data_IF_096198502840
#
_entry.id   IF_096198502840
#
_cell.length_a   1.000
_cell.length_b   1.000
_cell.length_c   1.000
_cell.angle_alpha   90.00
_cell.angle_beta   90.00
_cell.angle_gamma   90.00
#
_symmetry.space_group_name_H-M   'P 1'
#
loop_
_entity.id
_entity.type
_entity.pdbx_description
1 polymer ?
#
# COMPACT_ATOMS: atom_id res chain seq x y z
N UNK A 1 -26.32 -42.37 -5.74
CA UNK A 1 -25.31 -41.39 -5.42
C UNK A 1 -24.17 -40.78 -6.13
N UNK A 2 -23.85 -39.37 -5.88
CA UNK A 2 -23.07 -38.70 -6.78
C UNK A 2 -22.06 -38.84 -5.92
N UNK A 3 -20.79 -38.95 -6.74
CA UNK A 3 -19.22 -39.03 -5.92
C UNK A 3 -18.55 -37.55 -5.98
N UNK A 4 -18.84 -36.83 -4.84
CA UNK A 4 -18.24 -34.99 -4.58
C UNK A 4 -17.04 -35.65 -4.67
N UNK A 5 -15.89 -35.62 -5.58
CA UNK A 5 -14.72 -35.24 -5.74
C UNK A 5 -14.32 -34.05 -5.44
N UNK A 6 -13.82 -34.64 -3.90
CA UNK A 6 -12.87 -33.72 -2.96
C UNK A 6 -11.82 -33.18 -3.50
N UNK A 7 -11.66 -31.92 -4.38
CA UNK A 7 -10.58 -31.10 -5.03
C UNK A 7 -9.95 -30.62 -3.78
N UNK A 8 -9.09 -31.29 -2.97
CA UNK A 8 -8.01 -30.87 -2.12
C UNK A 8 -7.52 -29.64 -3.14
N UNK A 9 -7.37 -28.76 -2.01
CA UNK A 9 -7.04 -27.22 -2.51
C UNK A 9 -5.48 -27.37 -2.24
N UNK A 10 -4.49 -27.22 -3.64
CA UNK A 10 -3.39 -27.07 -3.70
C UNK A 10 -2.54 -26.74 -2.39
N UNK A 11 -1.82 -27.13 -2.04
CA UNK A 11 -0.63 -26.43 -0.90
C UNK A 11 -0.26 -25.55 -1.43
N UNK A 12 -0.51 -24.35 -0.22
CA UNK A 12 -0.65 -22.59 -0.90
C UNK A 12 0.30 -22.93 -1.18
N UNK A 13 0.97 -22.35 -2.78
CA UNK A 13 2.20 -21.96 -3.61
C UNK A 13 2.45 -20.89 -2.95
N UNK A 14 3.85 -20.48 -2.74
CA UNK A 14 4.46 -19.37 -1.76
C UNK A 14 3.92 -18.30 -2.63
N UNK A 15 3.33 -17.12 -2.25
CA UNK A 15 3.17 -16.40 -3.53
C UNK A 15 4.56 -15.67 -3.69
N UNK A 16 4.36 -15.02 -5.09
CA UNK A 16 5.79 -14.33 -5.83
C UNK A 16 6.02 -12.86 -4.78
N UNK A 17 7.19 -12.59 -4.13
CA UNK A 17 7.02 -11.19 -4.12
C UNK A 17 7.28 -10.47 -5.09
N UNK A 18 6.82 -9.02 -5.10
CA UNK A 18 7.03 -8.07 -5.56
C UNK A 18 7.88 -6.59 -4.72
N UNK A 19 8.86 -6.03 -5.73
CA UNK A 19 9.49 -4.96 -5.51
C UNK A 19 9.64 -3.66 -6.80
N UNK A 20 8.72 -2.90 -6.87
CA UNK A 20 9.21 -1.82 -7.86
C UNK A 20 10.34 -0.89 -7.90
N UNK A 21 11.37 -1.31 -8.60
CA UNK A 21 12.44 -0.25 -8.67
C UNK A 21 12.14 1.05 -8.90
N UNK A 22 12.69 1.91 -8.31
CA UNK A 22 12.75 3.68 -8.20
C UNK A 22 13.71 3.75 -9.16
N UNK A 23 13.13 4.16 -10.65
CA UNK A 23 13.22 5.09 -11.43
C UNK A 23 14.15 6.77 -11.29
N UNK A 24 13.55 6.92 -10.32
CA UNK A 24 14.51 8.12 -9.76
C UNK A 24 16.07 7.91 -9.25
N UNK A 25 16.11 6.94 -8.43
CA UNK A 25 17.57 6.44 -8.06
C UNK A 25 17.96 5.59 -8.85
N UNK A 26 17.78 4.80 -9.91
CA UNK A 26 18.82 3.47 -10.76
C UNK A 26 17.91 3.22 -11.45
N UNK A 27 17.84 2.06 -12.60
CA UNK A 27 17.61 1.66 -13.89
C UNK A 27 17.16 -0.15 -13.30
N UNK A 28 16.53 -0.34 -13.93
CA UNK A 28 16.44 -1.64 -13.89
C UNK A 28 17.38 -3.13 -13.74
N UNK A 29 18.11 -2.75 -14.76
CA UNK A 29 19.40 -3.28 -15.09
C UNK A 29 20.04 -2.94 -13.35
N UNK A 30 20.57 -1.70 -12.99
CA UNK A 30 21.40 -1.90 -11.99
C UNK A 30 20.59 -2.03 -11.10
N UNK A 31 19.41 -1.91 -10.43
CA UNK A 31 18.83 -2.38 -9.50
C UNK A 31 18.82 -4.32 -9.84
N UNK A 32 18.63 -4.97 -10.42
CA UNK A 32 18.87 -6.33 -10.87
C UNK A 32 20.21 -6.89 -10.44
N UNK A 33 21.50 -5.94 -11.12
CA UNK A 33 22.72 -5.90 -10.89
C UNK A 33 23.43 -6.19 -9.31
N UNK A 34 22.46 -5.11 -8.78
CA UNK A 34 23.00 -4.85 -7.31
C UNK A 34 22.75 -6.07 -6.38
N UNK A 35 21.16 -6.23 -6.64
CA UNK A 35 20.73 -7.60 -6.11
C UNK A 35 21.45 -8.65 -6.03
N UNK A 36 22.04 -9.08 -7.51
CA UNK A 36 22.81 -9.98 -7.48
C UNK A 36 24.17 -10.12 -7.35
N UNK A 37 24.80 -9.04 -6.55
CA UNK A 37 26.22 -8.38 -6.37
C UNK A 37 25.96 -7.34 -5.62
N UNK A 38 25.38 -7.51 -4.37
CA UNK A 38 25.26 -6.68 -3.23
C UNK A 38 26.77 -6.43 -2.74
N UNK A 39 26.61 -4.91 -2.63
CA UNK A 39 28.04 -4.40 -2.44
C UNK A 39 28.41 -4.54 -0.78
N UNK A 40 29.47 -4.37 -0.49
CA UNK A 40 30.36 -4.90 0.77
C UNK A 40 29.38 -3.82 2.14
N UNK A 41 29.02 -2.43 1.30
CA UNK A 41 28.56 -1.65 2.50
C UNK A 41 26.80 -2.13 2.77
N UNK A 42 26.61 -3.33 1.90
CA UNK A 42 25.13 -3.85 2.57
C UNK A 42 25.34 -4.66 3.73
N UNK A 43 26.30 -4.92 3.83
CA UNK A 43 27.07 -6.09 5.04
C UNK A 43 26.83 -7.73 4.35
N UNK A 44 27.90 -8.47 5.39
CA UNK A 44 27.88 -9.40 4.85
C UNK A 44 26.63 -10.78 4.89
N UNK A 45 25.42 -10.21 5.51
CA UNK A 45 24.69 -11.09 5.56
C UNK A 45 23.22 -10.81 4.58
N UNK A 46 23.51 -10.16 3.60
CA UNK A 46 22.69 -9.86 2.60
C UNK A 46 23.09 -11.42 1.66
N UNK A 47 22.04 -11.76 1.62
CA UNK A 47 22.22 -13.19 0.40
C UNK A 47 21.25 -12.23 -0.92
N UNK A 48 22.17 -12.59 -2.15
CA UNK A 48 22.27 -12.53 -3.59
C UNK A 48 21.24 -13.12 -3.83
N UNK A 49 20.07 -12.22 -4.79
CA UNK A 49 19.24 -12.59 -5.84
C UNK A 49 19.71 -13.11 -6.67
N UNK A 50 19.93 -13.88 -7.72
CA UNK A 50 20.32 -14.46 -9.51
C UNK A 50 19.63 -13.55 -9.63
N UNK A 51 19.88 -13.22 -10.95
CA UNK A 51 19.87 -12.04 -12.03
C UNK A 51 18.53 -12.63 -12.46
N UNK A 52 18.50 -14.44 -12.56
CA UNK A 52 17.60 -15.42 -13.12
C UNK A 52 15.92 -15.44 -12.07
N UNK A 53 16.18 -14.80 -11.03
CA UNK A 53 15.01 -14.81 -9.94
C UNK A 53 13.92 -13.34 -9.94
N UNK A 54 15.80 -12.62 -10.40
CA UNK A 54 15.23 -11.23 -10.10
C UNK A 54 14.32 -10.61 -11.92
N UNK A 55 13.27 -11.33 -12.19
CA UNK A 55 12.55 -11.01 -13.40
C UNK A 55 12.10 -9.96 -13.40
N UNK A 56 11.84 -8.89 -14.60
CA UNK A 56 10.79 -7.83 -14.77
C UNK A 56 9.46 -8.01 -14.75
N UNK A 57 8.49 -7.56 -14.50
CA UNK A 57 6.91 -8.21 -14.63
C UNK A 57 6.67 -7.77 -16.33
N UNK A 58 6.31 -8.34 -16.82
CA UNK A 58 5.72 -8.34 -18.66
C UNK A 58 4.85 -6.70 -18.86
N UNK A 59 3.96 -6.31 -17.64
CA UNK A 59 3.42 -5.20 -18.12
C UNK A 59 4.10 -4.08 -17.29
N UNK A 60 5.03 -4.89 -16.24
CA UNK A 60 5.50 -2.91 -15.61
C UNK A 60 6.99 -3.28 -15.86
N UNK A 61 7.84 -2.72 -17.04
CA UNK A 61 8.96 -3.20 -16.77
C UNK A 61 9.69 -2.59 -15.33
N UNK A 62 9.44 -2.14 -14.49
CA UNK A 62 10.05 -1.27 -13.38
C UNK A 62 9.75 -2.27 -12.08
N UNK A 63 9.31 -3.45 -11.98
CA UNK A 63 8.31 -4.24 -11.05
C UNK A 63 8.86 -5.75 -11.26
N UNK A 64 9.96 -5.82 -10.35
CA UNK A 64 10.71 -7.28 -10.27
C UNK A 64 9.69 -8.62 -9.55
N UNK A 65 9.17 -9.11 -10.34
CA UNK A 65 8.98 -10.72 -9.28
C UNK A 65 10.44 -11.47 -8.76
N UNK A 66 9.88 -11.94 -7.54
CA UNK A 66 11.09 -12.09 -6.72
C UNK A 66 10.79 -13.61 -5.95
N UNK A 67 12.06 -14.30 -5.51
CA UNK A 67 11.80 -15.80 -4.89
C UNK A 67 10.58 -15.53 -3.74
N UNK A 68 9.75 -16.54 -3.26
CA UNK A 68 8.95 -16.26 -2.22
C UNK A 68 10.14 -16.56 -1.08
N UNK A 69 9.83 -16.18 0.13
CA UNK A 69 10.41 -16.07 1.67
C UNK A 69 11.02 -17.66 1.75
N UNK A 70 10.75 -18.42 1.21
CA UNK A 70 11.68 -19.54 1.88
C UNK A 70 12.80 -20.20 1.28
N UNK A 71 12.89 -19.27 0.23
CA UNK A 71 14.06 -19.18 -0.58
C UNK A 71 15.24 -18.11 -0.34
N UNK A 72 16.31 -18.29 0.84
CA UNK A 72 17.37 -17.01 0.47
C UNK A 72 17.29 -15.35 0.72
N UNK A 73 16.10 -15.03 0.04
CA UNK A 73 15.50 -13.89 -0.48
C UNK A 73 14.86 -12.88 0.29
N UNK A 74 15.36 -12.85 1.68
CA UNK A 74 14.88 -11.47 2.59
C UNK A 74 14.64 -9.97 2.51
N UNK A 75 14.07 -9.87 1.14
CA UNK A 75 13.92 -8.43 1.18
C UNK A 75 12.42 -8.32 1.87
N UNK A 76 12.70 -7.50 3.32
CA UNK A 76 12.05 -7.24 4.03
C UNK A 76 12.33 -5.73 3.99
N UNK A 77 11.43 -4.97 4.89
CA UNK A 77 11.19 -3.26 4.99
C UNK A 77 12.95 -2.69 5.42
N UNK A 78 13.64 -3.56 6.39
CA UNK A 78 15.07 -3.57 6.39
C UNK A 78 16.39 -3.68 5.73
N UNK A 79 15.87 -4.17 4.50
CA UNK A 79 16.90 -4.53 3.47
C UNK A 79 17.54 -3.12 3.03
N UNK A 80 18.68 -3.41 2.58
CA UNK A 80 19.52 -2.23 2.44
C UNK A 80 19.17 -1.71 0.93
N UNK A 81 18.61 -2.19 0.15
CA UNK A 81 18.16 -1.58 -1.04
C UNK A 81 16.43 -1.05 -0.99
N UNK A 82 15.65 -1.68 0.11
CA UNK A 82 14.07 -1.05 0.21
C UNK A 82 14.72 -0.02 1.27
N UNK A 83 15.34 0.03 2.77
CA UNK A 83 15.51 1.35 3.19
C UNK A 83 16.16 2.06 2.76
N UNK A 84 17.05 2.37 1.78
CA UNK A 84 17.89 3.32 0.67
C UNK A 84 16.82 4.09 0.04
N UNK A 85 15.59 3.83 -0.33
CA UNK A 85 14.58 3.80 -1.31
C UNK A 85 14.97 3.29 -2.77
N UNK A 86 15.96 2.60 -3.11
CA UNK A 86 15.86 1.64 -4.38
C UNK A 86 15.16 0.54 -4.91
N UNK A 87 14.43 0.46 -4.07
CA UNK A 87 13.90 -0.28 -4.37
C UNK A 87 12.04 -0.40 -3.50
N UNK A 88 11.02 -0.35 -3.78
CA UNK A 88 10.33 -0.26 -2.69
C UNK A 88 9.43 -1.14 -2.95
N UNK A 89 8.49 -1.85 -1.90
CA UNK A 89 7.63 -3.30 -1.77
C UNK A 89 6.36 -3.10 -2.19
N UNK A 90 5.86 -3.33 -3.12
CA UNK A 90 4.77 -2.82 -3.66
C UNK A 90 4.18 -4.02 -4.51
N UNK A 91 2.64 -4.66 -3.96
CA UNK A 91 2.07 -5.66 -4.72
C UNK A 91 1.70 -5.56 -6.05
N UNK A 92 2.10 -6.44 -7.15
CA UNK A 92 1.57 -5.92 -8.58
C UNK A 92 0.44 -5.14 -9.20
N UNK A 93 -0.81 -5.48 -8.33
CA UNK A 93 -2.50 -4.83 -8.30
C UNK A 93 -2.26 -3.21 -8.09
N UNK A 94 -1.24 -3.22 -7.00
CA UNK A 94 -1.10 -1.60 -6.64
C UNK A 94 -0.23 -0.61 -7.58
N UNK A 95 0.48 -1.36 -8.42
CA UNK A 95 1.47 -0.71 -9.86
C UNK A 95 0.42 -0.79 -10.82
N UNK A 96 -0.74 -1.49 -11.21
CA UNK A 96 -1.11 -1.51 -12.61
C UNK A 96 -2.00 -0.41 -12.79
N UNK A 97 -2.56 0.72 -12.16
CA UNK A 97 -3.21 2.20 -12.35
C UNK A 97 -2.59 2.68 -12.72
N UNK A 98 -1.01 3.31 -12.14
CA UNK A 98 -0.17 4.18 -12.64
C UNK A 98 0.60 3.37 -13.83
N UNK A 99 0.87 2.06 -13.56
CA UNK A 99 1.34 1.54 -15.08
C UNK A 99 0.14 1.81 -16.95
N UNK A 100 -0.90 1.29 -16.15
CA UNK A 100 -1.58 1.95 -17.16
C UNK A 100 -1.87 3.22 -17.62
N UNK A 101 -2.13 4.38 -16.63
CA UNK A 101 -1.94 6.21 -16.66
C UNK A 101 -0.77 6.31 -17.57
N UNK A 102 0.34 5.36 -17.38
CA UNK A 102 1.72 5.72 -18.41
C UNK A 102 1.81 7.44 -18.44
N UNK A 103 2.17 7.99 -16.96
CA UNK A 103 2.65 9.29 -16.92
C UNK A 103 3.54 9.71 -18.48
N UNK A 104 3.63 10.91 -19.54
CA UNK A 104 5.00 11.18 -20.08
C UNK A 104 6.19 11.58 -19.10
N UNK A 105 6.87 11.55 -19.52
CA UNK A 105 8.28 12.49 -18.85
C UNK A 105 7.82 13.94 -18.59
N UNK A 106 8.26 14.13 -17.57
CA UNK A 106 8.42 15.68 -17.18
C UNK A 106 6.87 16.47 -16.98
N UNK A 107 5.73 15.63 -17.65
CA UNK A 107 4.12 16.16 -16.96
C UNK A 107 3.80 16.17 -15.73
N UNK A 108 2.61 16.76 -15.44
CA UNK A 108 1.87 16.81 -14.33
C UNK A 108 0.99 15.90 -13.47
N UNK A 109 0.85 15.53 -12.97
CA UNK A 109 0.30 14.18 -12.42
C UNK A 109 -0.63 14.39 -10.95
N UNK A 110 -1.80 13.89 -10.61
CA UNK A 110 -2.66 14.75 -9.81
C UNK A 110 -3.00 13.46 -9.22
N UNK A 111 -2.54 13.23 -7.73
CA UNK A 111 -3.25 12.20 -7.22
C UNK A 111 -3.90 12.23 -6.01
N UNK A 112 -4.78 12.14 -6.34
CA UNK A 112 -6.31 12.31 -5.38
C UNK A 112 -7.36 11.21 -4.09
N UNK A 113 -6.21 10.38 -3.83
CA UNK A 113 -5.99 9.45 -2.56
C UNK A 113 -4.54 9.00 -2.41
N UNK A 114 -3.89 9.68 -2.33
CA UNK A 114 -2.43 9.94 -2.25
C UNK A 114 -1.76 8.47 -1.13
N UNK A 115 -2.16 8.80 0.04
CA UNK A 115 -1.19 8.57 0.85
C UNK A 115 -1.99 6.90 1.17
N UNK A 116 -0.91 6.15 1.37
CA UNK A 116 0.75 6.22 2.17
C UNK A 116 1.89 6.94 0.77
N UNK A 117 0.98 6.76 -0.18
CA UNK A 117 2.41 7.04 -0.92
C UNK A 117 2.87 6.58 -2.55
N UNK A 118 2.25 5.08 -2.35
CA UNK A 118 3.32 4.26 -2.93
C UNK A 118 2.62 4.16 -4.66
N UNK A 119 1.68 4.51 -5.10
CA UNK A 119 1.01 5.03 -6.34
C UNK A 119 1.91 6.80 -6.84
N UNK A 120 1.86 7.21 -5.75
CA UNK A 120 2.12 8.96 -6.14
C UNK A 120 3.93 8.20 -6.13
N UNK A 121 4.20 7.74 -5.30
CA UNK A 121 5.87 7.58 -5.40
C UNK A 121 6.16 6.65 -6.96
N UNK A 122 5.58 6.26 -7.31
CA UNK A 122 5.43 5.14 -9.03
C UNK A 122 5.31 6.20 -9.97
N UNK A 123 4.40 7.02 -9.57
CA UNK A 123 4.16 8.43 -10.70
C UNK A 123 5.63 9.06 -10.55
N UNK A 124 5.99 9.87 -9.69
CA UNK A 124 6.95 10.71 -9.62
C UNK A 124 8.21 9.79 -9.95
N UNK A 125 8.49 8.45 -10.08
CA UNK A 125 9.27 7.75 -11.03
C UNK A 125 9.28 7.63 -12.15
N UNK A 126 7.89 7.74 -12.84
CA UNK A 126 7.78 7.96 -14.10
C UNK A 126 8.03 9.32 -15.01
N UNK A 127 7.45 10.39 -14.04
CA UNK A 127 7.81 11.93 -14.91
C UNK A 127 8.69 12.59 -14.15
N UNK A 128 9.75 11.87 -13.73
CA UNK A 128 10.94 12.09 -13.17
C UNK A 128 11.51 13.22 -12.70
N UNK A 129 12.85 13.46 -12.60
CA UNK A 129 13.08 14.61 -11.90
C UNK A 129 13.01 16.16 -11.97
N UNK A 130 12.03 16.32 -13.40
CA UNK A 130 11.59 17.35 -13.90
C UNK A 130 10.05 17.67 -13.94
N UNK A 131 9.40 16.42 -13.89
CA UNK A 131 8.25 16.15 -13.46
C UNK A 131 7.78 16.71 -12.36
N UNK A 132 6.25 16.97 -11.98
CA UNK A 132 5.51 17.10 -10.58
C UNK A 132 4.07 16.52 -10.42
N UNK A 133 4.06 16.06 -9.18
CA UNK A 133 3.28 15.21 -8.50
C UNK A 133 2.70 16.11 -7.78
N UNK A 134 0.97 16.36 -8.00
CA UNK A 134 0.06 16.73 -6.37
C UNK A 134 -0.35 15.49 -6.11
N UNK A 135 -0.52 15.69 -4.70
CA UNK A 135 -0.96 14.22 -4.24
C UNK A 135 -1.71 14.94 -2.91
N UNK A 136 -3.17 14.67 -2.72
CA UNK A 136 -4.09 14.65 -2.10
C UNK A 136 -4.06 13.85 -1.31
N UNK A 137 -4.40 14.14 0.17
CA UNK A 137 -5.34 12.73 1.31
C UNK A 137 -5.93 13.78 2.09
N UNK A 138 -6.79 13.56 2.76
CA UNK A 138 -7.94 14.32 3.88
C UNK A 138 -7.06 13.92 5.09
N UNK A 139 -6.61 12.78 5.59
CA UNK A 139 -6.33 12.98 6.69
C UNK A 139 -4.31 13.16 6.34
N UNK A 140 -4.76 14.27 7.55
CA UNK A 140 -2.82 14.79 7.80
C UNK A 140 -1.64 13.44 8.20
N UNK A 141 -2.19 12.56 9.25
CA UNK A 141 -1.66 11.21 9.28
C UNK A 141 -0.77 10.66 8.11
N UNK A 142 -1.76 9.82 7.09
CA UNK A 142 -1.63 9.47 6.25
C UNK A 142 -0.77 9.66 5.30
N UNK A 143 -0.93 11.69 5.43
CA UNK A 143 -0.20 12.30 4.47
C UNK A 143 1.43 12.52 4.84
N UNK A 144 1.73 12.42 6.00
CA UNK A 144 3.37 12.37 6.56
C UNK A 144 3.73 10.91 6.31
N UNK A 145 2.74 10.17 6.32
CA UNK A 145 3.67 8.91 5.90
C UNK A 145 4.22 8.55 4.29
N UNK A 146 3.09 9.53 3.54
CA UNK A 146 3.54 9.81 2.42
C UNK A 146 4.77 10.54 2.31
N UNK A 147 4.74 11.75 3.26
CA UNK A 147 5.91 12.73 3.14
C UNK A 147 7.27 11.90 3.34
N UNK A 148 7.13 10.95 4.22
CA UNK A 148 8.02 10.14 4.75
C UNK A 148 9.06 9.13 3.67
N UNK A 149 7.77 8.31 3.07
CA UNK A 149 7.73 7.72 1.75
C UNK A 149 8.96 8.41 0.73
N UNK A 150 8.47 9.60 0.34
CA UNK A 150 8.45 10.43 -1.17
C UNK A 150 9.87 10.55 -0.53
N UNK A 151 10.47 11.14 0.93
CA UNK A 151 11.56 11.15 1.43
C UNK A 151 12.96 9.99 1.17
N UNK A 152 12.23 8.40 1.39
CA UNK A 152 13.31 7.82 1.18
C UNK A 152 13.30 7.64 0.20
N UNK A 153 11.98 7.92 -0.75
CA UNK A 153 12.75 7.23 -2.36
C UNK A 153 13.23 8.33 -3.10
N UNK A 154 13.70 9.70 -2.38
CA UNK A 154 13.85 11.02 -2.73
C UNK A 154 13.19 11.69 -3.81
N UNK A 155 12.06 11.89 -3.93
CA UNK A 155 10.65 12.27 -4.85
C UNK A 155 10.27 13.90 -3.62
N UNK A 156 11.15 13.86 -2.88
CA UNK A 156 10.47 15.42 -1.65
C UNK A 156 10.38 16.70 -2.88
N UNK A 157 11.17 16.94 -4.11
CA UNK A 157 11.26 17.85 -5.15
C UNK A 157 10.43 17.69 -6.43
N UNK A 158 9.64 16.22 -6.33
CA UNK A 158 8.53 16.10 -7.06
C UNK A 158 7.29 16.11 -6.84
N UNK A 159 7.25 15.88 -5.48
CA UNK A 159 5.77 15.62 -4.85
C UNK A 159 5.49 16.38 -4.07
N UNK A 160 4.06 17.16 -4.20
CA UNK A 160 3.96 18.02 -3.14
C UNK A 160 2.65 17.87 -2.77
N UNK A 161 2.82 17.19 -1.47
CA UNK A 161 1.64 16.95 -0.65
C UNK A 161 0.69 17.98 -0.11
N UNK A 162 -0.78 17.78 -0.29
CA UNK A 162 -1.70 18.86 0.27
C UNK A 162 -2.76 18.23 1.19
N UNK A 163 -3.27 18.40 2.59
CA UNK A 163 -3.95 18.14 3.09
C UNK A 163 -4.97 18.67 2.51
N UNK A 164 -5.79 18.15 2.28
CA UNK A 164 -7.53 18.75 1.65
C UNK A 164 -8.04 17.46 1.21
N UNK A 165 -9.43 17.78 1.07
CA UNK A 165 -10.95 16.92 0.36
C UNK A 165 -10.58 17.22 -1.22
N UNK A 166 -10.28 16.10 -1.76
CA UNK A 166 -10.01 16.24 -3.37
C UNK A 166 -11.27 17.24 -3.90
N UNK A 167 -12.66 16.42 -3.26
CA UNK A 167 -13.69 16.88 -3.56
C UNK A 167 -13.78 18.88 -3.69
N UNK A 168 -13.20 19.52 -3.33
CA UNK A 168 -12.92 20.67 -2.39
C UNK A 168 -12.05 21.24 -3.50
N UNK A 169 -11.37 20.92 -3.85
CA UNK A 169 -10.43 21.64 -5.04
C UNK A 169 -10.74 22.08 -5.89
N UNK A 170 -10.22 23.48 -6.38
CA UNK A 170 -10.70 24.38 -7.79
C UNK A 170 -10.17 23.59 -8.61
N UNK A 171 -10.54 23.36 -9.79
CA UNK A 171 -10.26 22.54 -11.07
C UNK A 171 -9.35 23.85 -11.83
N UNK A 172 -9.67 25.00 -11.79
CA UNK A 172 -8.49 26.27 -12.36
C UNK A 172 -7.68 25.75 -12.15
N UNK A 173 -7.02 25.24 -10.98
CA UNK A 173 -5.95 25.88 -10.33
C UNK A 173 -4.57 24.72 -11.39
N UNK A 174 -5.37 23.47 -12.32
CA UNK A 174 -4.87 22.56 -12.52
C UNK A 174 -4.75 22.18 -14.05
N UNK A 175 -5.15 23.13 -14.66
CA UNK A 175 -4.94 23.53 -15.98
C UNK A 175 -3.77 22.78 -16.82
N UNK A 176 -2.59 23.22 -16.17
CA UNK A 176 -1.60 22.15 -16.52
C UNK A 176 -1.34 20.67 -16.33
N UNK A 177 -2.31 20.07 -15.51
CA UNK A 177 -2.45 18.71 -15.22
C UNK A 177 -2.75 17.84 -16.78
N UNK A 178 -1.90 16.94 -17.11
CA UNK A 178 -2.09 15.81 -18.09
C UNK A 178 -2.77 14.30 -17.43
N UNK A 179 -2.34 13.87 -16.10
CA UNK A 179 -2.38 12.85 -15.93
C UNK A 179 -2.76 12.75 -14.28
N UNK A 180 -4.14 12.22 -13.99
CA UNK A 180 -4.67 11.83 -13.32
C UNK A 180 -4.54 10.56 -12.53
N UNK A 181 -4.60 9.85 -10.98
CA UNK A 181 -4.79 8.75 -10.61
C UNK A 181 -5.70 9.20 -9.79
N UNK A 182 -6.68 8.27 -9.12
CA UNK A 182 -8.05 8.08 -8.60
C UNK A 182 -7.70 7.02 -8.24
N UNK A 183 -7.49 6.50 -6.87
CA UNK A 183 -7.70 5.14 -5.82
C UNK A 183 -8.31 5.57 -4.79
N UNK A 184 -9.45 5.92 -4.73
CA UNK A 184 -10.33 5.79 -3.29
C UNK A 184 -10.33 4.43 -2.52
N UNK A 185 -10.18 4.87 -1.48
CA UNK A 185 -9.93 3.74 0.39
C UNK A 185 -11.33 2.75 -0.45
N UNK A 186 -10.67 1.76 -0.67
CA UNK A 186 -11.79 0.30 -0.93
C UNK A 186 -12.11 -0.36 0.29
N UNK A 187 -13.57 -1.16 -0.21
CA UNK A 187 -13.95 -2.04 1.29
C UNK A 187 -12.96 -3.18 1.32
N UNK A 188 -11.83 -3.45 1.08
CA UNK A 188 -10.78 -4.15 1.27
C UNK A 188 -10.86 -5.23 1.45
N UNK A 189 -11.84 -6.09 0.13
CA UNK A 189 -12.27 -7.29 -0.05
C UNK A 189 -11.30 -8.11 -1.18
N UNK A 190 -10.78 -7.30 -2.16
CA UNK A 190 -9.60 -7.94 -3.16
C UNK A 190 -8.32 -7.95 -2.32
N UNK A 191 -8.06 -7.79 -1.09
CA UNK A 191 -7.03 -8.11 -0.39
C UNK A 191 -6.89 -8.76 0.92
N UNK A 192 -8.16 -9.60 1.13
CA UNK A 192 -8.17 -10.25 2.10
C UNK A 192 -7.40 -11.13 2.17
N UNK A 193 -6.74 -11.90 1.08
CA UNK A 193 -5.76 -13.27 0.76
C UNK A 193 -4.29 -12.70 1.09
N UNK A 194 -3.73 -11.54 1.40
CA UNK A 194 -3.06 -10.39 1.62
C UNK A 194 -2.69 -9.95 2.80
N UNK A 195 -3.92 -9.69 3.78
CA UNK A 195 -4.44 -9.03 4.92
C UNK A 195 -5.00 -10.06 6.05
N UNK A 196 -3.92 -11.06 6.60
CA UNK A 196 -4.08 -12.01 7.52
C UNK A 196 -4.65 -11.70 8.57
N UNK A 197 -4.98 -10.31 8.84
CA UNK A 197 -6.60 -9.61 9.24
C UNK A 197 -7.49 -10.17 9.87
N UNK A 198 -7.92 -11.13 8.95
CA UNK A 198 -9.41 -11.80 9.11
C UNK A 198 -9.03 -12.92 9.63
N UNK A 199 -7.59 -13.66 9.79
CA UNK A 199 -7.94 -14.88 10.74
C UNK A 199 -7.26 -14.43 12.22
N UNK A 200 -7.31 -13.23 12.45
CA UNK A 200 -7.14 -13.21 14.31
C UNK A 200 -8.49 -12.73 14.35
N UNK A 201 -8.88 -14.04 15.90
CA UNK A 201 -9.84 -13.88 16.52
C UNK A 201 -9.69 -12.85 17.44
N UNK A 202 -9.85 -11.39 17.28
CA UNK A 202 -9.61 -10.04 17.59
C UNK A 202 -9.82 -8.89 17.63
N UNK A 203 -11.59 -8.74 16.64
CA UNK A 203 -11.77 -7.68 16.71
C UNK A 203 -13.34 -8.37 16.73
N UNK A 204 -14.34 -8.72 17.65
CA UNK A 204 -14.91 -8.51 18.44
C UNK A 204 -16.02 -7.61 18.50
N UNK A 205 -16.95 -7.09 17.62
CA UNK A 205 -18.32 -6.81 17.56
C UNK A 205 -18.02 -5.08 18.50
N UNK A 206 -17.90 -4.31 18.55
CA UNK A 206 -18.88 -3.03 18.59
C UNK A 206 -20.44 -3.40 18.01
N UNK A 207 -21.34 -4.07 18.79
CA UNK A 207 -22.43 -4.60 18.19
C UNK A 207 -23.48 -3.57 19.35
N UNK A 208 -24.01 -2.25 18.45
CA UNK A 208 -24.85 -1.39 18.99
C UNK A 208 -26.32 -2.20 19.42
N UNK A 209 -27.00 -2.60 20.69
CA UNK A 209 -28.39 -2.82 20.86
C UNK A 209 -29.04 -1.48 21.01
N UNK A 210 -29.37 -1.07 20.59
CA UNK A 210 -30.66 -0.29 20.64
C UNK A 210 -31.91 -1.33 20.33
N UNK A 211 -32.81 -1.35 21.53
CA UNK A 211 -34.13 -2.17 21.54
C UNK A 211 -34.29 -1.06 23.45
N UNK A 212 -35.59 -0.49 23.08
CA UNK A 212 -36.78 0.39 24.25
C UNK A 212 -37.36 -0.41 24.58
N UNK A 213 -37.78 0.00 25.36
CA UNK A 213 -39.21 -0.04 25.60
C UNK A 213 -39.91 -1.02 26.67
N UNK A 214 -40.48 -0.01 28.44
CA UNK A 214 -41.60 -0.25 28.99
C UNK A 214 -41.39 -1.34 30.43
N UNK A 215 -42.47 -0.67 31.64
CA UNK A 215 -43.08 -1.34 32.37
C UNK A 215 -42.43 -2.07 33.61
N UNK A 216 -42.51 -1.89 34.75
CA UNK A 216 -43.78 -1.58 35.23
C UNK A 216 -43.46 -1.02 36.80
N UNK A 217 -43.85 0.47 37.15
CA UNK A 217 -44.88 0.64 38.70
C UNK A 217 -45.58 -0.91 39.21
N UNK A 218 -45.07 -0.81 40.29
CA UNK A 218 -45.75 -1.40 41.50
C UNK A 218 -44.50 -1.87 42.58
N UNK A 219 -44.61 -1.09 43.87
CA UNK A 219 -44.59 -1.52 44.94
C UNK A 219 -44.12 -0.40 46.08
N UNK A 220 -44.89 0.26 46.26
CA UNK A 220 -45.01 0.82 47.47
C UNK A 220 -46.25 0.11 48.23
N UNK A 221 -45.79 -0.17 50.09
CA UNK A 221 -46.18 -0.74 50.79
C UNK A 221 -45.68 -2.11 51.18
N UNK A 222 -44.85 -1.67 51.94
CA UNK A 222 -44.28 -2.92 53.37
C UNK A 222 -44.56 -1.68 54.57
N UNK A 223 -44.85 -1.93 55.10
CA UNK A 223 -45.12 -1.65 56.68
C UNK A 223 -45.21 -0.26 56.92
N UNK A 224 -46.67 0.29 57.33
CA UNK A 224 -46.91 1.01 58.94
C UNK A 224 -46.72 -0.12 59.79
N UNK A 225 -46.33 1.02 61.16
CA UNK A 225 -45.95 0.58 62.37
C UNK A 225 -44.82 1.50 63.18
N UNK A 226 -45.34 2.39 63.71
CA UNK A 226 -46.97 2.65 64.92
C UNK A 226 -46.76 4.10 65.08
N UNK A 227 -47.65 5.02 65.95
CA UNK A 227 -48.00 5.90 66.23
C UNK A 227 -46.76 6.14 68.04
N UNK A 228 -46.84 7.50 68.08
CA UNK A 228 -46.87 7.74 69.75
C UNK A 228 -44.84 8.35 69.71
#
# INVERSE_FOLDING_TARGET
PAHVVSVAAPAAAARPRWARVNLLKTTVDEARHLLAHPPPEWGANITPIPFAESTPDQLIPELLRLPPVSHASHIHADHPAVASGLIVLQGRASCLPVAALNPPPHSVVLDCCAAPGNKTTMAAGRVGPKGHVIAFDRDPKRLELLKANAKRVGAEKVIEARVQDFLQVDPEEFGSVQSIVLDPSCSGTGTTGTRMDFLLPSFGKGRETGKGKRKRDEEEEEEKGGEG
#
